data_IF_623588171670
#
_entry.id   IF_623588171670
#
_cell.length_a   1.000
_cell.length_b   1.000
_cell.length_c   1.000
_cell.angle_alpha   90.00
_cell.angle_beta   90.00
_cell.angle_gamma   90.00
#
_symmetry.space_group_name_H-M   'P 1'
#
loop_
_entity.id
_entity.type
_entity.pdbx_description
1 polymer ?
#
# COMPACT_ATOMS: atom_id res chain seq x y z
N UNK A 1 -3.66 -2.07 -2.11
CA UNK A 1 -4.00 -3.62 -2.15
C UNK A 1 -3.99 -3.51 -0.63
N UNK A 2 -5.41 -3.98 -0.24
CA UNK A 2 -5.81 -4.93 1.36
C UNK A 2 -6.85 -5.65 1.41
N UNK A 3 -6.32 -6.61 2.62
CA UNK A 3 -7.34 -7.54 2.72
C UNK A 3 -7.70 -7.21 3.78
N UNK A 4 -8.08 -6.26 4.76
CA UNK A 4 -8.54 -5.61 5.74
C UNK A 4 -9.85 -4.28 5.47
N UNK A 5 -10.48 -4.84 4.93
CA UNK A 5 -11.89 -4.16 4.92
C UNK A 5 -11.67 -2.75 5.96
N UNK A 6 -11.87 -2.87 7.32
CA UNK A 6 -11.66 -1.84 8.41
C UNK A 6 -10.83 -1.04 8.21
N UNK A 7 -9.93 -0.67 7.20
CA UNK A 7 -8.48 0.41 6.24
C UNK A 7 -9.32 1.43 6.00
N UNK A 8 -10.35 1.23 5.29
CA UNK A 8 -11.50 1.72 4.75
C UNK A 8 -12.62 2.95 5.32
N UNK A 9 -12.89 4.40 5.19
CA UNK A 9 -13.60 5.55 5.56
C UNK A 9 -14.97 4.62 5.23
N UNK A 10 -14.80 4.40 3.50
CA UNK A 10 -15.80 3.70 3.10
C UNK A 10 -15.68 2.80 1.91
N UNK A 11 -16.25 2.09 1.78
CA UNK A 11 -15.97 1.12 0.48
C UNK A 11 -16.90 0.70 -0.48
N UNK A 12 -16.78 1.07 -1.79
CA UNK A 12 -17.30 0.91 -2.96
C UNK A 12 -17.29 -0.81 -3.59
N UNK A 13 -18.42 -1.79 -3.06
CA UNK A 13 -18.78 -2.57 -3.36
C UNK A 13 -18.66 -3.05 -5.07
N UNK A 14 -17.34 -3.55 -5.65
CA UNK A 14 -17.37 -3.83 -6.98
C UNK A 14 -16.45 -5.35 -7.61
N UNK A 15 -16.93 -5.59 -8.33
CA UNK A 15 -16.34 -6.93 -8.87
C UNK A 15 -15.45 -6.35 -10.28
N UNK A 16 -13.92 -6.37 -9.43
CA UNK A 16 -12.79 -5.66 -10.53
C UNK A 16 -11.97 -7.13 -11.33
N UNK A 17 -12.29 -8.29 -10.86
CA UNK A 17 -11.87 -9.34 -11.26
C UNK A 17 -11.01 -10.40 -10.10
N UNK A 18 -9.73 -10.52 -10.40
CA UNK A 18 -8.99 -11.23 -10.04
C UNK A 18 -7.42 -11.04 -9.52
N UNK A 19 -6.72 -10.92 -8.91
CA UNK A 19 -5.30 -10.97 -8.28
C UNK A 19 -4.17 -12.28 -8.55
N UNK A 20 -3.36 -12.68 -8.56
CA UNK A 20 -2.88 -14.16 -8.96
C UNK A 20 -1.46 -13.48 -7.78
N UNK A 21 -1.36 -14.52 -6.86
CA UNK A 21 -0.03 -14.49 -5.99
C UNK A 21 1.05 -15.16 -6.21
N UNK A 22 2.14 -14.63 -5.63
CA UNK A 22 3.42 -15.17 -5.83
C UNK A 22 3.34 -16.97 -5.80
N UNK A 23 2.43 -17.50 -5.33
CA UNK A 23 1.94 -18.61 -4.88
C UNK A 23 0.78 -19.12 -6.01
N UNK A 24 0.36 -18.85 -6.89
CA UNK A 24 -0.14 -19.12 -7.62
C UNK A 24 -1.86 -19.26 -7.16
N UNK A 25 -2.17 -18.98 -5.97
CA UNK A 25 -3.53 -18.57 -5.15
C UNK A 25 -4.11 -17.11 -6.05
N UNK A 26 -5.14 -17.44 -5.80
CA UNK A 26 -6.09 -16.22 -6.20
C UNK A 26 -7.03 -15.53 -5.15
N UNK A 27 -7.14 -14.12 -5.44
CA UNK A 27 -7.90 -13.15 -4.53
C UNK A 27 -8.67 -12.75 -5.48
N UNK A 28 -9.74 -12.74 -5.09
CA UNK A 28 -10.94 -12.03 -5.73
C UNK A 28 -11.12 -10.13 -4.85
N UNK A 29 -11.24 -9.38 -6.15
CA UNK A 29 -11.04 -7.87 -6.01
C UNK A 29 -12.58 -7.63 -5.81
N UNK A 30 -12.86 -7.18 -4.32
CA UNK A 30 -14.31 -7.06 -4.13
C UNK A 30 -14.58 -5.59 -3.62
N UNK A 31 -13.65 -4.86 -3.99
CA UNK A 31 -14.24 -3.26 -3.39
C UNK A 31 -12.95 -2.86 -3.80
N UNK A 32 -13.23 -1.24 -3.53
CA UNK A 32 -12.24 -0.07 -3.86
C UNK A 32 -12.69 1.06 -2.76
N UNK A 33 -11.71 1.76 -2.31
CA UNK A 33 -12.04 3.06 -1.97
C UNK A 33 -10.64 3.74 -1.35
N UNK A 34 -10.33 4.97 -0.91
CA UNK A 34 -9.06 5.70 -0.47
C UNK A 34 -8.80 4.65 1.18
N UNK A 35 -7.59 4.96 1.32
CA UNK A 35 -7.22 4.54 2.65
C UNK A 35 -6.51 5.65 3.35
N UNK A 36 -6.54 5.83 4.77
CA UNK A 36 -5.38 6.51 5.15
C UNK A 36 -4.41 5.42 6.06
N UNK A 37 -3.23 5.30 5.32
CA UNK A 37 -2.26 4.80 5.55
C UNK A 37 -1.02 5.04 6.73
N UNK A 38 -0.75 6.45 7.38
CA UNK A 38 -0.79 7.24 8.56
C UNK A 38 -1.58 8.30 8.32
N UNK A 39 -0.94 9.06 9.33
CA UNK A 39 -2.24 10.15 9.60
C UNK A 39 -1.49 11.32 8.49
N UNK A 40 -0.77 11.72 7.37
CA UNK A 40 0.03 11.93 7.09
C UNK A 40 0.14 11.62 5.63
N UNK A 41 -0.21 10.46 5.32
CA UNK A 41 -0.01 9.00 4.16
C UNK A 41 -1.46 8.72 3.52
N UNK A 42 -1.52 9.33 2.61
CA UNK A 42 -3.36 9.03 1.96
C UNK A 42 -3.37 8.22 0.73
N UNK A 43 -3.61 7.30 0.67
CA UNK A 43 -3.46 6.40 -0.82
C UNK A 43 -4.86 6.62 -1.15
N UNK A 44 -4.96 6.93 -2.54
CA UNK A 44 -7.22 6.68 -3.05
C UNK A 44 -6.55 5.69 -4.28
N UNK A 45 -7.53 5.23 -4.95
CA UNK A 45 -7.63 3.64 -5.74
C UNK A 45 -6.93 2.10 -4.73
N UNK A 46 -7.14 2.34 -4.02
CA UNK A 46 -6.87 0.97 -2.68
C UNK A 46 -8.21 -0.04 -3.38
N UNK A 47 -7.36 -1.50 -3.71
CA UNK A 47 -8.03 -2.56 -3.95
C UNK A 47 -8.50 -2.98 -2.58
N UNK A 48 -9.76 -3.40 -2.12
CA UNK A 48 -9.97 -4.76 -1.47
C UNK A 48 -9.79 -6.03 -1.97
N UNK A 49 -9.02 -6.65 -1.54
CA UNK A 49 -8.64 -8.45 -2.09
C UNK A 49 -9.07 -8.90 -1.10
N UNK A 50 -9.52 -10.13 -1.40
CA UNK A 50 -9.91 -11.28 -0.69
C UNK A 50 -8.98 -12.24 -0.72
N UNK A 51 -8.58 -13.10 0.66
CA UNK A 51 -7.48 -13.98 1.02
C UNK A 51 -5.82 -13.05 1.25
N UNK A 52 -6.06 -11.53 0.62
CA UNK A 52 -4.67 -11.23 0.97
C UNK A 52 -4.36 -11.34 2.66
N UNK A 53 -3.02 -11.87 2.18
CA UNK A 53 -2.57 -11.89 3.98
C UNK A 53 -1.87 -10.70 4.57
N UNK A 54 -0.95 -10.24 3.53
CA UNK A 54 -0.17 -8.93 3.14
C UNK A 54 -1.04 -7.28 3.00
N UNK A 55 -0.80 -6.48 3.44
CA UNK A 55 -1.02 -5.06 2.71
C UNK A 55 0.00 -4.70 1.80
N UNK A 56 -0.27 -4.60 0.58
CA UNK A 56 0.57 -4.31 -0.74
C UNK A 56 0.91 -2.43 -0.66
N UNK A 57 1.46 -1.99 -0.82
CA UNK A 57 1.66 -0.44 -1.25
C UNK A 57 2.16 -0.74 -2.92
N UNK A 58 1.51 -0.16 -3.53
CA UNK A 58 1.95 -0.23 -4.99
C UNK A 58 2.23 1.46 -5.21
N UNK A 59 4.22 1.29 -5.64
CA UNK A 59 5.08 2.61 -5.94
C UNK A 59 4.12 3.52 -6.46
N UNK A 60 3.75 2.78 -7.74
CA UNK A 60 2.82 3.82 -8.93
C UNK A 60 1.60 4.66 -8.29
N UNK A 61 1.31 3.70 -6.93
CA UNK A 61 0.18 4.34 -6.39
C UNK A 61 0.39 5.83 -5.37
N UNK A 62 1.41 5.88 -4.93
CA UNK A 62 2.47 6.64 -4.42
C UNK A 62 2.50 7.51 -4.92
N UNK A 63 3.29 7.18 -6.34
CA UNK A 63 3.75 8.53 -7.38
C UNK A 63 2.32 8.82 -7.91
N UNK A 64 0.75 8.18 -8.02
CA UNK A 64 -0.27 8.90 -8.54
C UNK A 64 -0.61 9.74 -7.20
N UNK A 65 -0.57 9.49 -6.26
CA UNK A 65 -1.00 10.59 -4.87
C UNK A 65 0.09 11.84 -4.78
N UNK A 66 0.85 11.85 -5.12
CA UNK A 66 2.17 12.49 -5.52
C UNK A 66 3.06 13.07 -4.24
N UNK A 67 3.62 11.72 -4.39
CA UNK A 67 4.60 11.21 -3.70
C UNK A 67 5.76 10.73 -4.32
N UNK A 68 7.12 11.20 -3.69
CA UNK A 68 8.23 10.90 -3.97
C UNK A 68 8.12 9.49 -2.74
N UNK A 69 9.06 8.56 -3.75
CA UNK A 69 9.19 7.67 -2.72
C UNK A 69 11.06 6.94 -3.38
N UNK A 70 11.70 7.40 -1.99
CA UNK A 70 13.44 6.62 -2.50
C UNK A 70 14.01 5.99 -2.10
N UNK A 71 14.33 5.04 -2.59
CA UNK A 71 14.66 3.38 -1.58
C UNK A 71 16.45 3.45 -1.58
N UNK A 72 17.10 3.29 -0.55
CA UNK A 72 18.13 3.06 0.00
C UNK A 72 18.29 1.49 0.37
N UNK A 73 20.18 1.21 0.48
CA UNK A 73 20.35 0.21 0.98
C UNK A 73 19.52 -0.52 2.79
N UNK A 74 19.30 -0.04 3.21
CA UNK A 74 18.62 -0.28 4.81
C UNK A 74 17.15 0.58 4.67
N UNK A 75 16.48 1.40 3.89
CA UNK A 75 15.63 1.63 4.55
C UNK A 75 14.94 2.48 3.29
N UNK A 76 13.98 3.29 3.63
CA UNK A 76 13.31 4.13 2.55
C UNK A 76 12.75 5.29 2.90
N UNK A 77 12.55 6.52 1.98
CA UNK A 77 11.93 7.34 2.05
C UNK A 77 10.28 7.92 1.70
N UNK A 78 9.04 8.36 2.07
CA UNK A 78 8.14 9.26 1.42
C UNK A 78 8.37 10.67 1.46
N UNK A 79 8.20 10.92 0.63
CA UNK A 79 7.91 12.49 0.48
C UNK A 79 6.73 13.11 -0.25
N UNK A 80 6.21 14.29 0.58
CA UNK A 80 5.21 14.88 -0.61
C UNK A 80 6.17 15.82 -1.78
N UNK A 81 5.36 15.68 -2.90
CA UNK A 81 6.71 16.43 -3.96
C UNK A 81 6.31 17.93 -3.89
N UNK A 82 5.12 18.47 -3.47
CA UNK A 82 5.19 20.00 -3.81
C UNK A 82 5.89 20.51 -2.40
N UNK A 83 5.77 20.05 -1.15
CA UNK A 83 6.47 20.48 -0.09
C UNK A 83 7.59 19.85 0.04
N UNK A 84 8.07 19.14 -0.38
CA UNK A 84 9.29 18.51 0.14
C UNK A 84 9.27 17.95 1.66
N UNK A 85 8.70 17.88 1.83
CA UNK A 85 8.25 17.33 3.21
C UNK A 85 8.39 15.71 3.64
N UNK A 86 9.09 15.32 4.30
CA UNK A 86 9.00 13.94 4.68
C UNK A 86 8.11 13.28 5.49
N UNK A 87 7.17 12.15 4.53
CA UNK A 87 6.01 12.10 5.31
C UNK A 87 5.99 10.28 6.30
N UNK A 88 7.08 9.66 5.86
CA UNK A 88 7.13 8.42 6.30
C UNK A 88 8.26 7.64 6.13
N UNK A 89 9.62 7.50 7.05
CA UNK A 89 10.71 6.62 7.04
C UNK A 89 10.85 5.24 7.58
N UNK A 90 10.28 4.30 6.71
CA UNK A 90 10.65 2.85 6.83
C UNK A 90 11.94 2.14 6.47
N UNK A 91 11.94 1.07 7.20
CA UNK A 91 13.24 0.37 7.05
C UNK A 91 13.01 -0.95 5.78
N UNK A 92 14.50 -1.56 5.36
CA UNK A 92 14.21 -2.84 4.99
C UNK A 92 14.49 -4.09 5.76
N UNK A 93 13.92 -4.76 5.42
CA UNK A 93 14.28 -6.27 5.76
C UNK A 93 14.63 -7.18 4.95
N UNK A 94 15.56 -7.50 5.21
CA UNK A 94 16.25 -8.68 4.13
C UNK A 94 15.99 -7.96 2.88
N UNK A 95 15.39 -8.41 2.10
CA UNK A 95 14.49 -7.95 0.24
C UNK A 95 13.64 -7.24 0.48
N UNK A 96 13.23 -6.85 1.70
CA UNK A 96 11.58 -6.22 1.56
C UNK A 96 11.28 -5.14 2.05
N UNK A 97 10.67 -4.06 1.60
CA UNK A 97 10.90 -2.60 2.75
C UNK A 97 9.77 -2.23 2.89
N UNK A 98 9.60 -2.79 4.28
CA UNK A 98 8.35 -2.82 5.38
C UNK A 98 7.95 -1.32 6.41
N UNK A 99 6.77 -1.19 6.18
CA UNK A 99 6.13 -0.37 7.17
C UNK A 99 5.57 -1.05 8.52
N UNK A 100 6.32 -0.68 9.63
CA UNK A 100 5.76 -1.20 10.90
C UNK A 100 4.83 -0.32 11.53
N UNK A 101 3.76 -0.70 11.13
CA UNK A 101 2.55 0.21 11.75
C UNK A 101 1.90 -0.29 12.51
N UNK A 102 1.04 -0.08 13.60
CA UNK A 102 0.45 -1.03 14.77
C UNK A 102 -0.41 -2.01 14.35
N UNK A 103 -0.65 -2.14 13.12
CA UNK A 103 -1.50 -3.50 12.89
C UNK A 103 -1.51 -4.32 12.11
N UNK A 104 -0.36 -4.31 11.09
CA UNK A 104 -0.28 -5.20 10.03
C UNK A 104 1.26 -4.95 8.75
N UNK A 105 2.25 -5.96 8.81
CA UNK A 105 3.26 -5.72 7.79
C UNK A 105 2.83 -5.40 6.40
N UNK A 106 3.03 -4.07 6.27
CA UNK A 106 2.88 -3.51 4.50
C UNK A 106 4.47 -3.75 3.72
N UNK A 107 3.83 -4.30 2.31
CA UNK A 107 5.11 -4.42 1.21
C UNK A 107 4.96 -3.56 0.65
N UNK A 108 5.88 -2.52 0.09
CA UNK A 108 6.08 -1.95 -0.94
C UNK A 108 6.42 -2.79 -2.08
N UNK A 109 5.98 -2.58 -3.19
CA UNK A 109 5.98 -3.09 -4.70
C UNK A 109 6.35 -2.26 -5.65
N UNK A 110 7.37 -2.17 -6.79
CA UNK A 110 7.32 -1.40 -7.65
C UNK A 110 6.70 -2.75 -8.52
N UNK A 111 5.19 -2.32 -9.06
CA UNK A 111 4.71 -2.82 -9.70
C UNK A 111 4.77 -2.24 -11.02
#
# INVERSE_FOLDING_TARGET
MTGNASKFSSIKFKNKGKVFFGDNSQGSIVGYDSILVEPNLFLSKVLLVEGLKHNLLSVSQLCDNGYLVEFYSTKYIIKHIESDSTILVGSRDENVYTIDYPLLLTILLSV
#
